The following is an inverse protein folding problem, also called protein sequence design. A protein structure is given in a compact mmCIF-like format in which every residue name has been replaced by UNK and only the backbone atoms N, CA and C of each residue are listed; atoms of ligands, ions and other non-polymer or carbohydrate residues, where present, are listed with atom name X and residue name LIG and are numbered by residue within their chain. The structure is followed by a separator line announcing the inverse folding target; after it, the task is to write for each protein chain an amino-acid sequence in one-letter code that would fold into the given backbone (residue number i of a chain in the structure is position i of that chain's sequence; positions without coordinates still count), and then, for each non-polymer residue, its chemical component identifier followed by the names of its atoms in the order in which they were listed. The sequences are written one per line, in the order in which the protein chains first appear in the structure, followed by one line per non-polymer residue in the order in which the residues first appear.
data_IF_987549214116
#
_entry.id   IF_987549214116
#
_cell.length_a   1.000
_cell.length_b   1.000
_cell.length_c   1.000
_cell.angle_alpha   90.00
_cell.angle_beta   90.00
_cell.angle_gamma   90.00
#
_symmetry.space_group_name_H-M   'P 1'
#
loop_
_entity.id
_entity.type
_entity.pdbx_description
1 polymer ?
#
# COMPACT_ATOMS: atom_id res chain seq x y z
N UNK A 1 8.79 14.80 -1.39
CA UNK A 1 9.67 13.93 -0.44
C UNK A 1 10.64 13.08 -0.94
N UNK A 2 11.05 12.53 -1.78
CA UNK A 2 12.12 11.91 -2.21
C UNK A 2 13.48 13.01 -1.60
N UNK A 3 13.40 13.35 -2.52
CA UNK A 3 14.73 14.37 -3.01
C UNK A 3 14.80 15.21 -1.78
N UNK A 4 13.87 15.42 -0.33
CA UNK A 4 13.73 15.50 1.05
C UNK A 4 14.64 14.77 1.61
N UNK A 5 13.91 13.57 1.82
CA UNK A 5 15.00 12.05 1.64
C UNK A 5 16.46 11.90 1.95
N UNK A 6 16.34 12.02 0.57
CA UNK A 6 17.80 12.05 0.25
C UNK A 6 19.07 13.29 0.83
N UNK A 7 18.37 14.52 0.58
CA UNK A 7 19.06 15.73 1.38
C UNK A 7 19.24 15.14 3.00
N UNK A 8 18.37 14.57 3.74
CA UNK A 8 18.64 14.13 4.87
C UNK A 8 19.40 13.15 5.20
N UNK A 9 20.02 12.81 4.08
CA UNK A 9 21.08 11.40 4.28
C UNK A 9 20.54 9.68 3.96
N UNK A 10 19.23 9.97 3.02
CA UNK A 10 19.32 8.26 2.72
C UNK A 10 19.90 8.29 1.84
N UNK A 11 20.61 6.35 1.36
CA UNK A 11 21.21 6.08 0.56
C UNK A 11 20.02 5.79 -0.64
N UNK A 12 18.96 5.92 -0.38
CA UNK A 12 17.69 5.33 -1.32
C UNK A 12 16.28 5.26 -0.81
N UNK A 13 15.49 5.53 -1.52
CA UNK A 13 13.72 5.65 -1.34
C UNK A 13 13.09 4.49 -2.15
N UNK A 14 12.55 3.84 -1.04
CA UNK A 14 11.31 3.05 -1.75
C UNK A 14 9.99 3.15 -2.02
N UNK A 15 9.91 3.35 -2.90
CA UNK A 15 8.36 3.99 -3.52
C UNK A 15 7.16 2.95 -4.04
N UNK A 16 5.72 2.78 -3.39
CA UNK A 16 4.97 1.85 -3.50
C UNK A 16 3.35 2.25 -4.12
N UNK A 17 3.22 3.26 -3.64
CA UNK A 17 2.06 4.27 -3.48
C UNK A 17 1.65 4.67 -4.80
N UNK A 18 2.69 5.93 -5.17
CA UNK A 18 2.72 6.95 -6.41
C UNK A 18 2.84 5.64 -7.88
N UNK A 19 3.49 4.33 -7.66
CA UNK A 19 3.44 3.72 -8.65
C UNK A 19 1.44 2.64 -8.73
N UNK A 20 0.92 3.06 -7.91
CA UNK A 20 -0.61 2.17 -8.00
C UNK A 20 -1.78 2.99 -8.84
N UNK A 21 -1.49 4.20 -8.89
CA UNK A 21 -2.15 5.06 -10.26
C UNK A 21 -1.88 4.85 -11.83
N UNK A 22 -0.49 4.11 -11.98
CA UNK A 22 0.16 4.15 -13.12
C UNK A 22 -0.91 3.09 -14.09
N UNK A 23 -1.00 3.11 -15.41
CA UNK A 23 -1.40 1.94 -15.75
C UNK A 23 -0.74 0.40 -16.60
N UNK A 24 0.34 0.22 -16.07
CA UNK A 24 1.41 -0.67 -15.77
C UNK A 24 1.22 -1.26 -14.72
N UNK A 25 0.53 -0.58 -13.38
CA UNK A 25 -0.09 -1.56 -12.21
C UNK A 25 -0.81 -2.50 -12.21
N UNK A 26 -1.20 -3.76 -11.66
CA UNK A 26 -1.88 -4.34 -11.64
C UNK A 26 -2.75 -4.31 -10.37
N UNK A 27 -2.87 -2.88 -9.92
CA UNK A 27 -3.44 -2.61 -8.65
C UNK A 27 -4.82 -2.71 -9.05
N UNK A 28 -5.86 -3.13 -8.12
CA UNK A 28 -7.57 -3.38 -8.47
C UNK A 28 -8.44 -1.93 -8.25
N UNK A 29 -9.01 -1.73 -8.63
CA UNK A 29 -10.06 -0.27 -8.74
C UNK A 29 -10.24 0.42 -7.70
N UNK A 30 -10.38 -0.13 -6.79
CA UNK A 30 -10.58 0.22 -5.03
C UNK A 30 -9.13 0.85 -4.74
N UNK A 31 -7.94 -0.28 -4.84
CA UNK A 31 -6.70 0.09 -4.64
C UNK A 31 -6.26 1.60 -5.08
N UNK A 32 -6.28 1.88 -6.49
CA UNK A 32 -5.91 2.73 -7.38
C UNK A 32 -6.46 4.03 -6.73
N UNK A 33 -8.04 3.72 -6.43
CA UNK A 33 -9.09 5.31 -6.13
C UNK A 33 -8.24 5.64 -4.44
N UNK A 34 -8.12 4.82 -3.50
CA UNK A 34 -7.20 5.20 -2.30
C UNK A 34 -6.03 5.88 -2.56
N UNK A 35 -5.20 5.13 -3.73
CA UNK A 35 -3.61 5.77 -3.70
C UNK A 35 -4.20 7.19 -4.44
N UNK A 36 -5.11 7.30 -5.33
CA UNK A 36 -5.08 8.94 -6.22
C UNK A 36 -6.18 9.61 -5.39
N UNK A 37 -7.10 8.92 -3.96
CA UNK A 37 -8.01 10.23 -3.81
C UNK A 37 -7.62 10.24 -2.11
N UNK A 38 -7.57 8.99 -1.71
CA UNK A 38 -7.36 8.92 -0.75
C UNK A 38 -6.48 9.85 0.17
N UNK A 39 -6.55 9.39 1.61
CA UNK A 39 -5.60 10.36 2.92
C UNK A 39 -4.54 9.40 3.60
N UNK A 40 -3.79 10.14 4.33
CA UNK A 40 -3.35 9.49 5.94
C UNK A 40 -4.39 8.50 6.70
N UNK A 41 -5.16 9.38 7.11
CA UNK A 41 -6.81 8.68 7.73
C UNK A 41 -7.68 7.64 7.27
N UNK A 42 -6.78 7.62 5.72
CA UNK A 42 -7.48 5.83 5.61
C UNK A 42 -6.41 5.26 5.15
N UNK A 43 -5.71 5.27 6.43
CA UNK A 43 -4.50 4.03 6.80
C UNK A 43 -4.47 3.82 7.80
N UNK A 44 -4.12 2.60 8.26
CA UNK A 44 -3.61 1.99 9.15
C UNK A 44 -2.83 0.49 9.41
N UNK A 45 -2.01 1.09 10.41
CA UNK A 45 -0.68 -0.01 10.35
C UNK A 45 -1.60 -1.64 11.53
N UNK A 46 -1.31 -2.50 10.44
CA UNK A 46 -1.69 -3.58 11.35
C UNK A 46 -0.81 -4.87 10.73
N UNK A 47 -0.94 -6.16 11.80
CA UNK A 47 -0.36 -7.21 11.39
C UNK A 47 -1.43 -8.13 10.83
N UNK A 48 -2.40 -7.93 10.99
CA UNK A 48 -3.92 -9.17 10.58
C UNK A 48 -3.43 -9.99 9.40
N UNK A 49 -2.46 -9.19 8.35
CA UNK A 49 -2.79 -10.28 7.05
C UNK A 49 -1.50 -10.55 6.82
N UNK A 50 -0.71 -10.34 7.75
CA UNK A 50 0.85 -10.85 7.24
C UNK A 50 1.95 -11.39 8.33
N UNK A 51 1.15 -11.02 9.71
CA UNK A 51 1.90 -11.03 10.98
C UNK A 51 2.96 -10.33 11.01
N UNK A 52 2.99 -8.98 9.95
CA UNK A 52 4.55 -8.14 9.76
C UNK A 52 3.52 -6.72 10.49
N UNK A 53 4.19 -5.60 10.76
CA UNK A 53 3.58 -4.29 11.01
C UNK A 53 3.64 -3.74 9.45
N UNK A 54 2.26 -3.99 8.86
CA UNK A 54 2.29 -2.94 7.28
C UNK A 54 1.25 -2.11 7.27
N UNK A 55 1.75 -0.90 6.64
CA UNK A 55 0.71 -0.31 6.66
C UNK A 55 -0.35 -0.44 5.17
N UNK A 56 -1.58 -0.57 5.64
CA UNK A 56 -2.76 -0.76 4.29
C UNK A 56 -4.16 0.40 4.62
N UNK A 57 -4.39 -0.23 3.54
CA UNK A 57 -5.80 0.61 3.81
C UNK A 57 -6.67 0.18 4.95
N UNK A 58 -7.35 0.73 5.72
CA UNK A 58 -8.48 0.76 6.67
C UNK A 58 -9.45 0.04 5.99
N UNK A 59 -9.93 -1.19 6.08
CA UNK A 59 -11.34 -1.80 5.58
C UNK A 59 -12.11 -2.58 6.11
N UNK A 60 -12.98 -3.02 5.91
CA UNK A 60 -14.07 -3.91 7.14
C UNK A 60 -13.35 -5.27 7.92
N UNK A 61 -12.13 -5.96 6.64
CA UNK A 61 -11.84 -6.94 7.47
C UNK A 61 -10.40 -6.49 8.72
N UNK A 62 -9.88 -5.40 8.57
CA UNK A 62 -9.09 -4.70 9.62
C UNK A 62 -10.08 -4.22 10.75
N UNK A 63 -11.26 -3.46 10.45
CA UNK A 63 -12.41 -3.04 11.87
C UNK A 63 -12.60 -4.56 12.58
N UNK A 64 -13.15 -5.39 11.81
CA UNK A 64 -13.56 -6.33 12.37
C UNK A 64 -12.40 -7.40 13.33
N UNK A 65 -10.98 -7.69 12.75
CA UNK A 65 -9.87 -8.07 13.86
C UNK A 65 -9.16 -7.14 14.35
N UNK A 66 -9.91 -5.79 14.77
CA UNK A 66 -8.53 -4.78 15.01
C UNK A 66 -8.22 -5.02 16.86
N UNK A 67 -9.43 -5.76 17.94
CA UNK A 67 -9.24 -6.71 19.22
C UNK A 67 -8.24 -7.31 18.89
N UNK A 68 -8.31 -8.35 17.60
CA UNK A 68 -7.58 -9.51 17.62
C UNK A 68 -5.95 -8.99 16.95
N UNK A 69 -5.26 -8.02 17.11
CA UNK A 69 -4.48 -7.83 16.21
C UNK A 69 -2.89 -8.38 16.95
N UNK A 70 -3.31 -8.22 18.24
CA UNK A 70 -1.93 -8.28 19.57
C UNK A 70 -2.00 -10.24 19.50
N UNK A 71 -2.97 -11.32 18.79
CA UNK A 71 -2.87 -12.72 18.62
C UNK A 71 -2.65 -12.83 17.12
N UNK A 72 -2.20 -12.15 16.36
CA UNK A 72 -1.90 -12.43 14.91
C UNK A 72 -0.95 -13.43 15.20
N UNK A 73 -0.66 -14.59 14.51
CA UNK A 73 0.64 -15.31 14.19
C UNK A 73 1.62 -14.74 13.66
N UNK A 74 3.29 -14.71 14.25
CA UNK A 74 4.31 -14.33 13.01
C UNK A 74 4.09 -14.52 12.06
N UNK A 75 5.05 -13.92 10.98
CA UNK A 75 5.36 -14.05 9.65
C UNK A 75 6.38 -15.12 9.66
N UNK A 76 5.84 -15.98 9.05
CA UNK A 76 4.99 -16.10 7.33
C UNK A 76 3.57 -16.68 8.08
N UNK A 77 3.46 -17.64 9.54
CA UNK A 77 2.39 -18.05 9.42
C UNK A 77 1.11 -17.51 9.08
N UNK A 78 1.40 -16.07 9.66
CA UNK A 78 0.05 -15.55 9.68
C UNK A 78 -0.47 -14.98 8.02
N UNK A 79 0.72 -15.02 6.94
CA UNK A 79 0.57 -14.98 5.65
C UNK A 79 -0.24 -16.46 5.41
N UNK A 80 0.34 -17.50 5.78
CA UNK A 80 -0.32 -18.03 5.21
C UNK A 80 -1.63 -18.78 5.67
N UNK A 81 -1.99 -18.10 7.12
CA UNK A 81 -3.60 -18.46 7.30
C UNK A 81 -4.56 -17.25 6.50
N UNK A 82 -4.39 -16.52 6.13
CA UNK A 82 -4.79 -15.13 5.54
C UNK A 82 -4.80 -15.78 4.06
N UNK A 83 -3.82 -16.03 3.55
CA UNK A 83 -3.59 -16.68 1.70
C UNK A 83 -5.03 -16.47 1.58
N UNK A 84 -5.48 -18.06 1.98
CA UNK A 84 -7.00 -18.07 1.36
C UNK A 84 -8.00 -17.24 1.17
N UNK A 85 -8.36 -16.57 2.13
CA UNK A 85 -9.45 -15.15 2.56
C UNK A 85 -8.84 -13.99 1.27
N UNK A 86 -8.11 -14.12 1.34
CA UNK A 86 -7.38 -13.06 0.60
C UNK A 86 -7.59 -13.22 -1.13
N UNK A 87 -7.03 -14.48 -1.27
CA UNK A 87 -7.55 -15.04 -2.54
C UNK A 87 -8.96 -14.49 -3.19
N UNK A 88 -9.84 -15.62 -2.28
CA UNK A 88 -11.31 -15.95 -2.43
C UNK A 88 -12.06 -14.30 -2.49
N UNK A 89 -11.50 -13.17 -2.10
CA UNK A 89 -11.78 -11.82 -1.80
C UNK A 89 -11.56 -11.45 -2.90
N UNK A 90 -10.32 -11.37 -3.31
CA UNK A 90 -10.27 -10.76 -4.78
C UNK A 90 -10.84 -11.45 -5.65
N UNK A 91 -11.07 -12.51 -5.94
CA UNK A 91 -11.41 -13.26 -6.86
C UNK A 91 -12.88 -13.20 -7.42
N UNK A 92 -14.13 -12.55 -6.36
CA UNK A 92 -15.14 -12.29 -5.87
C UNK A 92 -15.53 -10.81 -5.61
N UNK A 93 -14.28 -9.76 -5.95
CA UNK A 93 -14.40 -8.36 -6.03
C UNK A 93 -14.58 -7.90 -4.78
N UNK A 94 -14.34 -8.62 -3.35
CA UNK A 94 -14.82 -7.79 -2.13
C UNK A 94 -13.03 -7.35 -1.52
N UNK A 95 -12.81 -6.09 -2.36
CA UNK A 95 -11.67 -5.70 -1.73
C UNK A 95 -11.76 -4.93 -0.34
N UNK A 96 -13.18 -4.63 0.60
CA UNK A 96 -13.05 -4.91 1.79
C UNK A 96 -12.83 -5.91 2.59
N UNK A 97 -11.93 -7.03 1.98
CA UNK A 97 -11.62 -8.25 2.71
C UNK A 97 -9.84 -8.23 2.66
N UNK A 98 -9.66 -7.12 1.77
CA UNK A 98 -8.24 -7.50 0.39
C UNK A 98 -7.68 -7.11 1.47
N UNK A 99 -5.95 -7.71 1.22
CA UNK A 99 -4.77 -6.56 2.02
C UNK A 99 -4.52 -5.50 0.58
N UNK A 100 -5.23 -4.55 0.99
CA UNK A 100 -4.56 -3.20 0.02
C UNK A 100 -3.29 -2.30 0.73
N UNK A 101 -2.26 -2.59 0.76
CA UNK A 101 -0.66 -1.47 1.24
C UNK A 101 -1.05 -0.21 0.62
N UNK A 102 -0.83 0.47 0.94
CA UNK A 102 -1.15 1.82 1.18
C UNK A 102 -0.70 3.22 2.25
N UNK A 103 0.50 4.16 1.58
CA UNK A 103 1.40 4.71 2.49
C UNK A 103 0.56 5.97 2.72
N UNK A 104 1.01 6.89 3.51
CA UNK A 104 0.50 8.38 4.16
C UNK A 104 0.53 9.07 3.31
N UNK A 105 1.36 9.12 1.64
CA UNK A 105 1.02 9.92 0.84
C UNK A 105 -0.26 9.53 -0.14
N UNK A 106 -0.36 8.46 0.00
CA UNK A 106 -1.98 8.57 -0.44
C UNK A 106 -2.43 9.87 -0.76
N UNK A 107 -3.15 9.99 -2.38
CA UNK A 107 -3.88 11.32 -2.90
C UNK A 107 -2.85 12.16 -3.19
N UNK A 108 -1.69 11.81 -2.83
CA UNK A 108 -0.66 12.93 -3.67
C UNK A 108 0.23 12.55 -4.58
N UNK A 109 -0.23 11.57 -5.66
CA UNK A 109 0.61 10.95 -6.73
C UNK A 109 -0.97 10.45 -7.85
N UNK A 110 -0.69 11.34 -8.93
CA UNK A 110 -2.07 10.86 -10.26
C UNK A 110 -1.27 10.74 -11.30
N UNK A 111 -0.01 9.36 -11.44
CA UNK A 111 0.93 9.52 -12.22
C UNK A 111 -0.16 8.64 -13.66
N UNK A 112 0.01 8.59 -14.99
CA UNK A 112 -0.84 7.66 -15.48
C UNK A 112 -0.27 6.48 -16.20
N UNK A 113 1.46 6.79 -16.23
CA UNK A 113 2.68 6.07 -16.82
C UNK A 113 3.65 5.71 -15.84
N UNK A 114 4.49 4.13 -15.33
CA UNK A 114 5.49 4.57 -14.66
C UNK A 114 6.35 5.20 -14.86
N UNK A 115 6.80 5.46 -16.22
CA UNK A 115 8.17 6.11 -16.86
C UNK A 115 8.43 8.17 -16.15
N UNK A 116 6.72 8.13 -16.06
CA UNK A 116 6.46 9.65 -15.97
C UNK A 116 6.84 9.72 -14.28
N UNK A 117 6.00 8.91 -13.37
CA UNK A 117 6.42 8.52 -11.95
C UNK A 117 7.72 8.71 -11.34
N UNK A 118 8.52 7.57 -12.55
CA UNK A 118 10.11 7.65 -11.71
C UNK A 118 10.72 8.79 -12.47
N UNK A 119 10.52 9.49 -13.64
CA UNK A 119 11.48 10.94 -13.98
C UNK A 119 10.91 12.10 -13.09
N UNK A 120 9.70 11.90 -12.36
CA UNK A 120 9.72 12.83 -11.29
C UNK A 120 9.63 13.07 -10.39
N UNK A 121 10.10 11.61 -9.86
CA UNK A 121 10.43 11.62 -8.65
C UNK A 121 12.13 11.24 -8.11
N UNK A 122 12.42 10.85 -9.28
CA UNK A 122 14.49 11.13 -9.80
C UNK A 122 14.37 11.29 -11.11
N UNK A 123 14.26 12.69 -10.88
CA UNK A 123 14.71 14.06 -12.59
C UNK A 123 16.56 13.72 -12.31
N UNK A 124 17.04 13.61 -13.28
CA UNK A 124 18.42 13.33 -13.96
C UNK A 124 18.93 14.83 -13.43
N UNK A 125 19.77 14.81 -12.45
CA UNK A 125 20.89 15.85 -12.51
C UNK A 125 21.13 16.24 -13.87
N UNK A 126 21.26 18.02 -14.10
CA UNK A 126 21.74 17.73 -15.54
C UNK A 126 23.17 18.25 -15.03
N UNK A 127 24.20 17.80 -15.94
CA UNK A 127 25.39 17.75 -15.42
C UNK A 127 26.04 18.90 -15.96
#
# INVERSE_FOLDING_TARGET
QVNALLAMGAAGVSVGTALLTTAESSACDAHRYYAEFGTACDTVLTRIYNGRLSRVLRNALVEALDDWELMTAGYPAQKALMGPLDRCASEVGRNDLVMLPLGQSAGRSAYRRTADCVHALFPRRAD
#
